data_IF_073281375265
#
_entry.id   IF_073281375265
#
_cell.length_a   1.000
_cell.length_b   1.000
_cell.length_c   1.000
_cell.angle_alpha   90.00
_cell.angle_beta   90.00
_cell.angle_gamma   90.00
#
_symmetry.space_group_name_H-M   'P 1'
#
loop_
_entity.id
_entity.type
_entity.pdbx_description
1 polymer ?
#
# COMPACT_ATOMS: atom_id res chain seq x y z
N UNK A 1 -16.46 8.59 -6.22
CA UNK A 1 -14.94 7.34 -5.98
C UNK A 1 -14.54 6.96 -7.55
N UNK A 2 -15.92 5.51 -7.25
CA UNK A 2 -15.70 4.91 -8.55
C UNK A 2 -15.47 6.14 -9.97
N UNK A 3 -16.68 7.23 -9.90
CA UNK A 3 -16.29 8.23 -10.92
C UNK A 3 -14.40 9.14 -11.45
N UNK A 4 -14.02 9.08 -10.08
CA UNK A 4 -13.00 9.50 -10.17
C UNK A 4 -11.56 8.22 -10.92
N UNK A 5 -12.21 7.28 -10.11
CA UNK A 5 -11.13 5.49 -11.12
C UNK A 5 -11.47 5.77 -12.72
N UNK A 6 -12.75 6.12 -13.04
CA UNK A 6 -13.11 5.75 -14.14
C UNK A 6 -12.29 7.17 -14.75
N UNK A 7 -12.96 8.31 -14.49
CA UNK A 7 -11.77 9.46 -15.43
C UNK A 7 -10.59 9.73 -15.24
N UNK A 8 -9.54 9.61 -14.17
CA UNK A 8 -8.42 9.38 -13.91
C UNK A 8 -7.93 8.56 -13.05
N UNK A 9 -7.82 7.18 -13.51
CA UNK A 9 -7.34 6.24 -12.44
C UNK A 9 -5.85 6.71 -11.51
N UNK A 10 -5.24 7.56 -12.67
CA UNK A 10 -4.14 7.55 -12.26
C UNK A 10 -3.42 8.92 -10.99
N UNK A 11 -4.64 9.82 -10.75
CA UNK A 11 -4.95 10.54 -9.58
C UNK A 11 -4.57 10.33 -8.31
N UNK A 12 -3.48 11.67 -7.64
CA UNK A 12 -2.68 11.22 -6.67
C UNK A 12 -1.67 10.05 -6.23
N UNK A 13 -1.40 9.63 -7.52
CA UNK A 13 -0.55 8.58 -7.46
C UNK A 13 -1.38 6.99 -7.18
N UNK A 14 -2.26 7.14 -7.65
CA UNK A 14 -3.23 5.80 -7.95
C UNK A 14 -4.10 5.92 -6.56
N UNK A 15 -4.20 7.10 -5.85
CA UNK A 15 -5.39 7.22 -4.35
C UNK A 15 -6.59 6.39 -4.39
N UNK A 16 -7.24 6.23 -5.63
CA UNK A 16 -8.24 5.79 -6.13
C UNK A 16 -8.10 4.13 -5.60
N UNK A 17 -7.04 3.72 -6.75
CA UNK A 17 -6.78 2.74 -6.32
C UNK A 17 -6.48 1.95 -4.92
N UNK A 18 -5.78 2.40 -4.32
CA UNK A 18 -5.29 2.54 -2.76
C UNK A 18 -6.73 2.28 -1.95
N UNK A 19 -7.42 3.55 -2.18
CA UNK A 19 -8.85 3.56 -1.15
C UNK A 19 -9.69 2.50 -1.66
N UNK A 20 -9.82 1.73 -2.46
CA UNK A 20 -10.90 1.16 -2.99
C UNK A 20 -10.11 0.00 -2.27
N UNK A 21 -8.59 -0.29 -2.43
CA UNK A 21 -7.92 -1.87 -1.81
C UNK A 21 -8.22 -1.78 -0.18
N UNK A 22 -7.97 -0.45 0.03
CA UNK A 22 -8.67 -0.42 1.74
C UNK A 22 -10.14 -0.69 1.73
N UNK A 23 -10.60 -0.09 1.24
CA UNK A 23 -12.14 -0.53 1.25
C UNK A 23 -12.59 -1.80 1.63
N UNK A 24 -11.80 -2.71 0.51
CA UNK A 24 -12.66 -4.00 0.48
C UNK A 24 -11.63 -5.07 1.45
N UNK A 25 -10.99 -4.52 2.30
CA UNK A 25 -10.82 -5.14 3.22
C UNK A 25 -11.49 -4.71 4.58
N UNK A 26 -12.70 -4.16 4.25
CA UNK A 26 -13.01 -3.55 5.56
C UNK A 26 -15.12 -4.24 5.33
N UNK A 27 -15.45 -4.64 4.11
CA UNK A 27 -16.49 -4.88 3.65
C UNK A 27 -16.85 -6.04 4.27
N UNK A 28 -17.52 -6.42 4.94
CA UNK A 28 -18.22 -7.74 4.96
C UNK A 28 -18.37 -8.50 3.90
N UNK A 29 -18.14 -9.82 3.49
CA UNK A 29 -18.79 -10.57 2.19
C UNK A 29 -18.13 -10.58 1.33
N UNK A 30 -16.99 -9.39 1.25
CA UNK A 30 -16.34 -9.17 0.00
C UNK A 30 -15.27 -10.05 -0.31
N UNK A 31 -14.60 -10.67 -1.12
CA UNK A 31 -13.91 -11.43 -1.19
C UNK A 31 -11.96 -10.55 -0.91
N UNK A 32 -10.94 -11.02 -0.56
CA UNK A 32 -9.75 -10.17 -0.01
C UNK A 32 -9.09 -10.10 -1.82
N UNK A 33 -9.48 -10.95 -2.52
CA UNK A 33 -9.03 -10.89 -4.06
C UNK A 33 -9.05 -9.81 -4.44
N UNK A 34 -10.34 -8.86 -4.37
CA UNK A 34 -10.79 -7.47 -4.87
C UNK A 34 -9.89 -6.35 -4.69
N UNK A 35 -9.71 -6.69 -3.00
CA UNK A 35 -8.38 -5.97 -2.15
C UNK A 35 -7.57 -5.59 -2.95
N UNK A 36 -7.01 -7.16 -3.34
CA UNK A 36 -5.45 -7.33 -4.03
C UNK A 36 -5.33 -6.20 -5.32
N UNK A 37 -6.42 -6.60 -6.12
CA UNK A 37 -6.46 -6.41 -7.58
C UNK A 37 -6.39 -5.24 -7.53
N UNK A 38 -7.33 -4.31 -6.61
CA UNK A 38 -7.12 -2.55 -6.35
C UNK A 38 -5.23 -2.29 -5.99
N UNK A 39 -4.94 -3.13 -4.57
CA UNK A 39 -3.47 -2.35 -4.55
C UNK A 39 -2.27 -2.77 -5.52
N UNK A 40 -2.67 -3.79 -6.29
CA UNK A 40 -1.48 -4.47 -7.68
C UNK A 40 -1.47 -3.66 -8.27
N UNK A 41 -2.58 -3.13 -8.73
CA UNK A 41 -3.07 -1.76 -9.74
C UNK A 41 -1.82 -0.51 -9.39
N UNK A 42 -2.49 0.06 -8.12
CA UNK A 42 -1.51 1.17 -7.82
C UNK A 42 0.03 1.21 -7.79
N UNK A 43 0.52 -0.30 -7.06
CA UNK A 43 1.82 -0.45 -7.43
C UNK A 43 1.98 -0.38 -8.55
N UNK A 44 1.37 -1.14 -9.62
CA UNK A 44 1.89 -1.52 -10.85
C UNK A 44 1.64 0.04 -12.12
N UNK A 45 0.60 0.96 -11.36
CA UNK A 45 0.74 2.19 -11.51
C UNK A 45 1.66 3.03 -11.92
N UNK A 46 2.09 3.01 -10.11
CA UNK A 46 3.18 3.92 -9.67
C UNK A 46 3.72 3.14 -8.50
N UNK A 47 4.52 2.41 -9.13
CA UNK A 47 5.98 1.74 -8.36
C UNK A 47 6.86 2.72 -7.63
N UNK A 48 6.61 4.30 -8.23
CA UNK A 48 7.56 5.00 -7.07
C UNK A 48 7.29 5.95 -5.79
N UNK A 49 5.70 5.09 -5.93
CA UNK A 49 4.75 5.96 -4.99
C UNK A 49 5.02 4.92 -3.69
N UNK A 50 5.42 5.04 -2.62
CA UNK A 50 5.94 3.70 -2.23
C UNK A 50 4.53 3.71 -1.15
N UNK A 51 4.33 4.56 -0.70
CA UNK A 51 2.70 4.50 0.17
C UNK A 51 2.16 3.00 -0.63
N UNK A 52 1.73 3.15 -1.61
CA UNK A 52 0.90 2.04 -2.18
C UNK A 52 1.49 0.77 -1.94
N UNK A 53 2.92 0.66 -1.90
CA UNK A 53 3.15 -0.77 -1.32
C UNK A 53 3.06 -1.49 0.38
N UNK A 54 3.32 -0.18 0.74
CA UNK A 54 2.91 -0.01 2.16
C UNK A 54 1.29 -0.21 2.35
N UNK A 55 0.43 0.00 2.03
CA UNK A 55 -1.23 0.44 1.89
C UNK A 55 -1.05 -0.97 1.89
N UNK A 56 -0.86 -2.25 0.65
CA UNK A 56 -1.21 -2.90 0.64
C UNK A 56 -0.75 -3.85 1.57
N UNK A 57 0.87 -3.94 2.52
CA UNK A 57 1.19 -4.74 3.36
C UNK A 57 -0.11 -4.55 4.49
N UNK A 58 0.11 -2.93 5.32
CA UNK A 58 -0.45 -2.73 6.26
C UNK A 58 -2.24 -3.38 6.01
N UNK A 59 -2.58 -3.35 5.13
CA UNK A 59 -4.28 -3.49 4.98
C UNK A 59 -4.51 -4.89 4.31
N UNK A 60 -3.80 -5.25 3.37
CA UNK A 60 -4.22 -5.90 2.64
C UNK A 60 -3.58 -7.60 3.35
N UNK A 61 -2.50 -7.52 3.53
CA UNK A 61 -1.10 -9.11 4.07
C UNK A 61 -1.65 -8.73 5.65
N UNK A 62 -2.09 -7.79 6.31
CA UNK A 62 -2.27 -7.72 7.54
C UNK A 62 -3.79 -8.71 7.76
N UNK A 63 -4.82 -8.40 6.79
CA UNK A 63 -5.61 -8.94 6.73
C UNK A 63 -5.94 -10.39 6.37
N UNK A 64 -4.75 -11.14 5.59
CA UNK A 64 -5.32 -12.35 5.54
C UNK A 64 -4.05 -13.23 6.23
N UNK A 65 -3.20 -12.54 7.09
CA UNK A 65 -2.02 -12.76 8.00
C UNK A 65 -1.20 -13.31 7.58
N UNK A 66 -0.69 -12.61 6.69
CA UNK A 66 0.64 -12.99 5.45
C UNK A 66 1.81 -12.30 6.26
N UNK A 67 2.16 -12.71 7.62
CA UNK A 67 3.27 -11.85 7.84
C UNK A 67 4.82 -11.88 7.49
N UNK A 68 4.83 -13.11 6.77
CA UNK A 68 6.04 -12.93 5.65
C UNK A 68 6.00 -12.05 4.41
N UNK A 69 5.32 -11.69 3.75
CA UNK A 69 5.13 -11.06 2.79
C UNK A 69 4.81 -9.20 3.47
N UNK A 70 3.96 -9.32 4.52
CA UNK A 70 4.28 -7.83 5.04
C UNK A 70 5.65 -7.74 5.41
N UNK A 71 6.55 -8.21 5.96
CA UNK A 71 7.70 -8.03 6.13
C UNK A 71 8.49 -7.91 4.63
N UNK A 72 8.14 -8.64 3.75
CA UNK A 72 9.29 -8.47 2.38
C UNK A 72 8.64 -6.92 2.04
N UNK A 73 7.56 -6.74 1.91
CA UNK A 73 7.56 -5.54 1.18
C UNK A 73 7.52 -4.65 2.34
N UNK A 74 7.48 -4.56 3.02
CA UNK A 74 8.36 -3.15 4.01
C UNK A 74 9.48 -2.80 4.26
N UNK A 75 10.45 -3.93 4.22
CA UNK A 75 12.10 -4.33 4.43
C UNK A 75 11.99 -3.34 3.02
N UNK A 76 11.69 -4.33 1.66
CA UNK A 76 12.13 -3.64 0.55
C UNK A 76 11.75 -2.30 0.66
N UNK A 77 10.59 -1.28 1.14
CA UNK A 77 10.61 -0.15 0.77
C UNK A 77 11.26 0.71 1.73
N UNK A 78 11.64 0.20 2.75
CA UNK A 78 12.63 0.41 3.65
C UNK A 78 14.20 0.41 3.21
N UNK A 79 14.25 -0.29 2.16
CA UNK A 79 15.76 -0.78 1.33
C UNK A 79 15.73 0.25 -0.28
N UNK A 80 14.36 1.13 -0.33
CA UNK A 80 14.60 1.97 -1.41
C UNK A 80 15.29 3.12 -1.77
N UNK A 81 15.57 3.39 -2.53
CA UNK A 81 16.60 4.97 -2.55
C UNK A 81 15.69 5.83 -3.24
N UNK A 82 14.83 6.93 -2.44
CA UNK A 82 14.09 8.06 -2.21
C UNK A 82 14.55 9.11 -3.28
N UNK A 83 15.74 9.11 -3.02
CA UNK A 83 16.77 10.14 -4.02
C UNK A 83 16.07 10.39 -5.90
N UNK A 84 15.69 8.97 -6.39
CA UNK A 84 15.54 8.70 -7.46
C UNK A 84 14.16 9.37 -8.36
N UNK A 85 13.80 9.68 -7.27
CA UNK A 85 12.39 9.96 -7.13
C UNK A 85 12.15 11.67 -6.53
N UNK A 86 12.52 12.61 -7.10
CA UNK A 86 12.81 14.13 -6.07
C UNK A 86 11.59 14.65 -6.00
N UNK A 87 11.04 14.35 -6.96
CA UNK A 87 9.29 15.34 -6.68
C UNK A 87 8.72 14.95 -5.39
N UNK A 88 8.61 13.62 -5.04
CA UNK A 88 7.87 12.84 -4.34
C UNK A 88 8.90 12.56 -3.21
N UNK A 89 9.66 13.02 -3.19
CA UNK A 89 11.04 12.62 -1.96
C UNK A 89 10.26 12.40 -0.30
N UNK A 90 9.70 13.74 0.06
CA UNK A 90 9.13 14.22 1.26
C UNK A 90 8.43 12.80 1.25
N UNK A 91 7.40 12.78 0.64
CA UNK A 91 6.55 11.82 0.87
C UNK A 91 6.92 10.17 1.09
N UNK A 92 8.13 9.81 -0.03
CA UNK A 92 8.62 8.97 0.49
C UNK A 92 9.27 8.51 1.94
N UNK A 93 9.79 9.89 1.54
CA UNK A 93 10.94 9.49 3.33
C UNK A 93 9.61 9.59 4.53
N UNK A 94 8.68 10.36 4.30
CA UNK A 94 7.57 9.96 5.51
C UNK A 94 7.12 8.32 5.51
N UNK A 95 6.46 8.24 4.42
CA UNK A 95 6.58 6.63 3.91
C UNK A 95 7.29 5.45 4.86
N UNK A 96 8.71 5.75 4.53
CA UNK A 96 9.60 4.64 5.22
C UNK A 96 9.27 4.98 6.44
N UNK A 97 9.13 6.07 7.07
CA UNK A 97 8.88 6.27 8.21
C UNK A 97 7.87 5.18 9.23
N UNK A 98 6.71 5.54 8.31
CA UNK A 98 5.60 4.53 8.38
C UNK A 98 5.94 3.09 8.31
N UNK A 99 6.48 2.92 7.19
CA UNK A 99 7.19 1.42 6.88
C UNK A 99 7.91 0.74 8.47
N UNK A 100 8.73 1.70 8.90
CA UNK A 100 9.63 1.35 9.85
C UNK A 100 8.09 1.34 11.22
N UNK A 101 7.77 1.83 11.63
CA UNK A 101 6.43 1.89 12.49
C UNK A 101 5.65 0.70 12.63
N UNK A 102 5.34 0.52 11.58
CA UNK A 102 4.76 -1.13 11.17
C UNK A 102 5.56 -2.35 11.68
N UNK A 103 6.68 -2.10 11.17
CA UNK A 103 7.38 -3.65 11.29
C UNK A 103 7.66 -4.06 13.16
N UNK A 104 7.84 -2.58 13.73
CA UNK A 104 8.39 -2.61 15.20
C UNK A 104 6.75 -2.87 16.03
N UNK A 105 5.80 -2.46 15.35
CA UNK A 105 4.56 -3.11 16.10
C UNK A 105 3.83 -4.29 15.24
N UNK A 106 4.64 -4.64 14.33
CA UNK A 106 3.85 -5.98 13.68
C UNK A 106 3.26 -7.31 14.36
N UNK A 107 3.95 -7.26 16.38
CA UNK A 107 3.90 -8.57 16.56
C UNK A 107 1.94 -8.43 17.25
N UNK A 108 1.88 -6.90 17.16
CA UNK A 108 0.55 -6.62 18.07
C UNK A 108 -0.68 -7.09 16.78
N UNK A 109 -0.28 -7.13 15.37
CA UNK A 109 -0.77 -7.05 14.09
C UNK A 109 -1.16 -8.31 13.98
N UNK A 110 -0.33 -9.27 14.64
CA UNK A 110 -0.29 -10.41 13.98
C UNK A 110 -0.41 -11.83 15.19
N UNK A 111 -1.31 -11.38 15.93
CA UNK A 111 -1.50 -12.18 17.29
C UNK A 111 -2.45 -13.68 17.19
#
# INVERSE_FOLDING_TARGET
MHRVLSLDPGFNYSGPYRFFGFLYTRIPGVELTQSETYFKQAINSHPEYLMNSISMAEYYHQKEGNREQFNTILKNVIGTDINKYPEIMNENYFSKGHAQLLIDKQSSMFE
#
